data_IF_878633651048
#
_entry.id   IF_878633651048
#
_cell.length_a   1.000
_cell.length_b   1.000
_cell.length_c   1.000
_cell.angle_alpha   90.00
_cell.angle_beta   90.00
_cell.angle_gamma   90.00
#
_symmetry.space_group_name_H-M   'P 1'
#
loop_
_entity.id
_entity.type
_entity.pdbx_description
1 polymer ?
#
# COMPACT_ATOMS: atom_id res chain seq x y z
N UNK A 1 -17.06 0.27 1.29
CA UNK A 1 -15.81 0.86 1.93
C UNK A 1 -14.72 1.17 1.11
N UNK A 2 -14.64 2.17 1.41
CA UNK A 2 -13.30 3.00 0.82
C UNK A 2 -12.04 2.61 1.12
N UNK A 3 -11.28 1.65 0.37
CA UNK A 3 -9.46 2.02 0.52
C UNK A 3 -9.10 3.03 0.74
N UNK A 4 -8.14 2.94 1.69
CA UNK A 4 -7.51 3.80 2.22
C UNK A 4 -6.31 4.09 0.68
N UNK A 5 -6.20 5.36 0.35
CA UNK A 5 -5.15 5.57 -1.25
C UNK A 5 -4.38 6.24 -0.56
N UNK A 6 -2.95 5.79 -0.59
CA UNK A 6 -1.76 6.44 -0.76
C UNK A 6 -1.45 6.49 -2.21
N UNK A 7 -1.25 8.14 -2.91
CA UNK A 7 -1.32 8.47 -3.88
C UNK A 7 0.32 8.32 -4.16
N UNK A 8 0.99 7.70 -4.92
CA UNK A 8 2.17 7.74 -5.58
C UNK A 8 2.18 8.55 -6.32
N UNK A 9 2.68 10.11 -5.97
CA UNK A 9 3.07 11.03 -6.65
C UNK A 9 2.25 11.47 -7.88
N UNK A 10 1.04 11.96 -7.77
CA UNK A 10 0.07 12.35 -8.84
C UNK A 10 -0.87 13.01 -8.62
N UNK A 11 -1.42 13.85 -6.90
CA UNK A 11 -1.98 14.88 -7.08
C UNK A 11 -1.05 15.79 -7.54
N UNK A 12 -2.03 16.46 -8.87
CA UNK A 12 -1.10 18.29 -9.16
C UNK A 12 -1.78 18.93 -8.54
N UNK A 13 -2.20 19.31 -7.42
CA UNK A 13 -2.66 19.84 -6.48
C UNK A 13 -1.57 20.02 -4.99
N UNK A 14 -1.02 19.00 -4.65
CA UNK A 14 0.30 18.62 -3.78
C UNK A 14 1.62 19.32 -4.15
N UNK A 15 1.89 18.85 -5.38
CA UNK A 15 3.00 19.47 -6.57
C UNK A 15 3.37 21.17 -6.82
N UNK A 16 2.33 21.62 -6.72
CA UNK A 16 2.10 23.32 -6.69
C UNK A 16 2.24 23.88 -5.28
N UNK A 17 2.62 22.99 -4.39
CA UNK A 17 3.33 23.51 -2.93
C UNK A 17 4.61 24.71 -3.28
N UNK A 18 4.50 25.57 -2.94
CA UNK A 18 5.58 26.47 -3.30
C UNK A 18 6.46 25.63 -2.83
N UNK A 19 8.24 26.02 -3.61
CA UNK A 19 9.16 25.52 -2.02
C UNK A 19 9.41 25.85 -1.42
N UNK A 20 9.01 25.19 0.11
CA UNK A 20 9.25 25.68 1.41
C UNK A 20 10.53 25.68 1.66
N UNK A 21 11.43 27.42 1.42
CA UNK A 21 12.66 27.51 2.21
C UNK A 21 13.86 26.47 3.05
N UNK A 22 15.15 26.70 2.58
CA UNK A 22 15.87 25.73 3.50
C UNK A 22 16.00 25.88 4.83
N UNK A 23 15.22 24.61 5.39
CA UNK A 23 15.57 24.93 6.87
C UNK A 23 17.06 24.33 7.11
N UNK A 24 18.20 25.31 7.71
CA UNK A 24 19.33 24.85 8.12
C UNK A 24 19.17 25.22 9.39
N UNK A 25 19.46 23.98 10.86
CA UNK A 25 20.24 23.79 11.81
C UNK A 25 19.16 24.63 13.49
N UNK A 26 19.15 24.09 14.57
CA UNK A 26 18.36 24.44 15.27
C UNK A 26 19.10 25.53 16.12
N UNK A 27 17.57 26.70 16.54
CA UNK A 27 18.29 27.54 17.85
C UNK A 27 16.53 28.20 17.68
N UNK A 28 15.95 28.27 18.89
CA UNK A 28 15.22 29.38 19.78
C UNK A 28 14.49 30.24 19.13
N UNK A 29 13.39 30.04 19.84
CA UNK A 29 11.88 31.22 19.36
C UNK A 29 11.08 30.38 18.12
N UNK A 30 10.79 29.81 18.57
CA UNK A 30 9.10 29.54 17.80
C UNK A 30 8.14 31.04 18.42
N UNK A 31 8.01 32.16 17.51
CA UNK A 31 7.13 32.90 16.98
C UNK A 31 6.95 32.76 15.52
N UNK A 32 5.49 32.30 15.26
CA UNK A 32 5.11 32.10 13.63
C UNK A 32 5.27 30.92 12.88
N UNK A 33 3.98 30.13 12.92
CA UNK A 33 3.56 29.30 12.29
C UNK A 33 2.54 29.97 11.41
N UNK A 34 2.73 30.04 9.87
CA UNK A 34 2.06 31.17 8.61
C UNK A 34 0.40 30.91 8.66
N UNK A 35 -0.68 31.79 9.07
CA UNK A 35 -1.57 31.25 8.87
C UNK A 35 -1.82 31.65 7.00
N UNK A 36 -2.77 30.72 6.42
CA UNK A 36 -3.62 30.95 5.63
C UNK A 36 -4.83 29.99 5.64
N UNK A 37 -6.23 30.73 5.98
CA UNK A 37 -7.52 30.60 6.54
C UNK A 37 -7.98 29.52 6.56
N UNK A 38 -7.32 27.97 6.53
CA UNK A 38 -7.98 27.29 6.33
C UNK A 38 -7.13 25.72 6.88
N UNK A 39 -6.05 26.36 7.25
CA UNK A 39 -5.27 25.47 7.54
C UNK A 39 -5.45 25.08 9.13
N UNK A 40 -5.23 23.94 10.41
CA UNK A 40 -5.29 23.76 11.51
C UNK A 40 -4.20 22.80 11.62
N UNK A 41 -2.54 23.55 11.77
CA UNK A 41 -1.34 22.56 12.42
C UNK A 41 -1.53 21.94 13.88
N UNK A 42 -1.20 20.92 13.97
CA UNK A 42 -1.47 20.26 15.66
C UNK A 42 -0.09 20.35 15.90
N UNK A 43 0.89 20.98 16.74
CA UNK A 43 1.74 20.54 17.90
C UNK A 43 1.90 20.22 18.96
N UNK A 44 2.53 18.78 18.86
CA UNK A 44 2.15 17.65 19.82
C UNK A 44 3.76 17.51 20.55
N UNK A 45 3.91 18.80 21.16
CA UNK A 45 4.67 18.25 22.30
C UNK A 45 4.19 18.93 23.59
N UNK A 46 5.03 18.08 24.19
CA UNK A 46 5.00 17.30 25.94
C UNK A 46 4.10 18.39 26.73
N UNK A 47 3.32 19.64 26.27
CA UNK A 47 2.14 20.82 27.34
C UNK A 47 0.83 20.71 26.20
N UNK A 48 0.24 19.95 26.40
CA UNK A 48 -0.70 19.38 26.17
C UNK A 48 -1.76 20.90 26.12
N UNK A 49 -1.77 22.28 25.49
CA UNK A 49 -2.92 22.79 25.18
C UNK A 49 -3.71 23.01 23.63
N UNK A 50 -5.00 22.49 23.39
CA UNK A 50 -5.59 23.01 22.02
C UNK A 50 -6.70 24.04 21.52
N UNK A 51 -6.57 24.53 20.94
CA UNK A 51 -7.35 25.44 20.59
C UNK A 51 -8.28 25.23 18.97
N UNK A 52 -9.53 25.60 19.11
CA UNK A 52 -10.74 24.21 19.09
C UNK A 52 -11.35 25.08 17.95
N UNK A 53 -12.26 23.92 17.20
CA UNK A 53 -13.98 23.85 17.24
C UNK A 53 -13.82 22.06 17.90
N UNK A 54 -14.59 22.42 19.65
CA UNK A 54 -14.20 21.54 20.31
C UNK A 54 -15.09 20.06 20.42
N UNK A 55 -15.87 19.47 19.92
CA UNK A 55 -16.12 18.41 20.19
C UNK A 55 -15.36 17.05 19.43
N UNK A 56 -15.51 17.75 18.26
CA UNK A 56 -14.64 16.47 17.23
C UNK A 56 -13.48 16.67 16.87
N UNK A 57 -13.01 17.76 17.40
CA UNK A 57 -11.22 17.76 17.54
C UNK A 57 -10.62 17.21 18.96
N UNK A 58 -11.35 16.98 19.89
CA UNK A 58 -10.59 16.51 21.15
C UNK A 58 -10.96 15.11 20.90
N UNK A 59 -11.52 14.35 19.94
CA UNK A 59 -12.11 12.72 19.52
C UNK A 59 -10.87 13.06 18.63
N UNK A 60 -10.28 13.51 17.60
CA UNK A 60 -9.34 12.97 16.61
C UNK A 60 -8.44 13.00 17.27
N UNK A 61 -7.68 13.96 18.03
CA UNK A 61 -6.57 14.18 18.71
C UNK A 61 -6.50 12.87 19.80
N UNK A 62 -7.32 12.29 20.25
CA UNK A 62 -7.24 11.24 21.01
C UNK A 62 -7.17 9.71 20.11
N UNK A 63 -7.79 9.93 19.53
CA UNK A 63 -7.66 9.01 18.10
C UNK A 63 -6.07 8.54 17.66
N UNK A 64 -5.66 10.01 17.26
CA UNK A 64 -4.13 10.04 17.01
C UNK A 64 -3.23 9.40 17.87
N UNK A 65 -3.88 10.00 19.09
CA UNK A 65 -2.17 9.97 20.25
C UNK A 65 -2.76 8.23 20.78
N UNK A 66 -3.97 7.67 20.72
CA UNK A 66 -3.80 6.42 21.16
C UNK A 66 -3.12 5.40 19.92
N UNK A 67 -3.40 5.83 18.24
CA UNK A 67 -2.42 5.19 17.35
C UNK A 67 -1.18 5.28 17.54
N UNK A 68 -0.65 6.74 18.26
CA UNK A 68 1.12 7.01 17.76
C UNK A 68 1.29 6.08 18.68
N UNK A 69 0.78 5.76 20.43
CA UNK A 69 0.97 5.48 21.45
C UNK A 69 1.09 3.68 21.37
N UNK A 70 0.16 3.44 20.35
CA UNK A 70 0.19 1.74 19.98
C UNK A 70 1.53 1.22 18.80
N UNK A 71 1.87 2.70 18.02
CA UNK A 71 2.90 2.29 17.31
C UNK A 71 4.06 2.36 17.65
N UNK A 72 4.28 3.52 18.67
CA UNK A 72 5.40 3.69 19.54
C UNK A 72 5.68 2.16 20.06
N UNK A 73 4.60 1.65 20.98
CA UNK A 73 4.73 0.47 21.37
C UNK A 73 5.61 -0.71 20.98
N UNK A 74 5.09 -0.87 19.36
CA UNK A 74 5.23 -1.88 18.75
C UNK A 74 6.47 -1.75 17.81
N UNK A 75 7.11 -0.54 17.75
CA UNK A 75 8.44 0.08 17.04
C UNK A 75 9.24 0.63 18.47
N UNK A 76 10.16 -0.65 18.95
CA UNK A 76 11.18 0.00 20.02
C UNK A 76 11.91 0.80 19.96
N UNK A 77 11.47 2.47 19.79
CA UNK A 77 12.24 3.17 19.10
C UNK A 77 12.23 4.43 20.93
N UNK A 78 12.94 5.77 20.49
CA UNK A 78 12.46 6.57 21.23
C UNK A 78 11.81 7.91 20.52
N UNK A 79 10.51 8.32 20.95
CA UNK A 79 9.57 8.99 20.70
C UNK A 79 10.04 10.14 19.92
N UNK A 80 10.08 10.46 18.33
CA UNK A 80 10.52 11.76 18.19
C UNK A 80 8.95 12.94 18.27
N UNK A 81 9.24 13.95 18.52
CA UNK A 81 8.13 15.05 17.89
C UNK A 81 8.00 14.53 16.35
N UNK A 82 6.48 14.63 16.02
CA UNK A 82 5.88 14.80 14.69
C UNK A 82 4.48 15.61 14.50
N UNK A 83 4.96 16.24 13.26
CA UNK A 83 4.03 17.19 12.53
C UNK A 83 2.62 16.61 12.00
N UNK A 84 1.92 16.91 12.53
CA UNK A 84 0.48 16.17 12.11
C UNK A 84 -0.19 17.49 11.34
N UNK A 85 -0.31 17.70 10.22
CA UNK A 85 -1.24 18.58 9.33
C UNK A 85 -2.17 17.88 8.59
N UNK A 86 -3.54 18.39 9.42
CA UNK A 86 -5.05 17.84 9.04
C UNK A 86 -5.70 18.59 8.03
N UNK A 87 -5.86 18.66 7.09
CA UNK A 87 -7.00 19.07 6.06
C UNK A 87 -8.23 19.27 6.13
N UNK A 88 -9.16 19.89 6.27
CA UNK A 88 -10.29 19.44 6.10
C UNK A 88 -10.81 19.75 4.51
N UNK A 89 -11.03 19.01 3.71
CA UNK A 89 -11.64 18.98 2.27
C UNK A 89 -12.83 18.63 2.23
N UNK A 90 -14.44 19.67 2.42
CA UNK A 90 -15.30 18.83 2.27
C UNK A 90 -15.92 18.27 0.75
N UNK A 91 -14.67 18.62 0.05
CA UNK A 91 -15.47 18.11 -1.97
C UNK A 91 -14.67 17.24 -1.80
N UNK A 92 -13.48 16.34 -1.06
CA UNK A 92 -13.39 15.28 -1.50
C UNK A 92 -13.76 13.86 -1.04
N UNK A 93 -14.32 13.15 -1.73
CA UNK A 93 -14.84 11.83 -1.61
C UNK A 93 -14.28 11.00 -0.72
N UNK A 94 -12.71 11.18 -0.62
CA UNK A 94 -11.82 10.19 -0.16
C UNK A 94 -10.79 10.86 0.71
N UNK A 95 -10.36 9.97 1.57
CA UNK A 95 -8.72 10.77 2.49
C UNK A 95 -8.27 10.48 1.83
N UNK A 96 -6.75 10.99 2.20
CA UNK A 96 -5.86 10.93 1.33
C UNK A 96 -4.77 11.23 2.68
N UNK A 97 -2.80 10.60 2.60
CA UNK A 97 -2.16 10.98 3.35
C UNK A 97 -0.67 11.00 2.25
N UNK A 98 0.12 11.76 2.99
CA UNK A 98 1.45 11.40 2.67
C UNK A 98 2.49 11.88 4.00
N UNK A 99 3.47 10.99 4.26
CA UNK A 99 4.54 10.81 4.86
C UNK A 99 5.63 11.82 4.38
N UNK A 100 6.26 12.58 4.87
CA UNK A 100 7.23 12.90 5.30
C UNK A 100 8.33 12.47 6.74
N UNK A 101 9.50 13.20 6.65
CA UNK A 101 10.47 12.34 7.78
C UNK A 101 9.87 12.50 8.63
N UNK A 102 9.91 14.12 9.04
CA UNK A 102 9.12 14.66 10.40
C UNK A 102 7.46 15.16 10.53
N UNK A 103 6.83 14.93 9.20
CA UNK A 103 5.52 15.68 9.19
C UNK A 103 4.67 14.68 8.24
N UNK A 104 2.95 14.54 9.11
CA UNK A 104 2.19 13.72 7.86
C UNK A 104 1.44 14.54 7.52
N UNK A 105 1.19 14.47 6.33
CA UNK A 105 -0.12 15.64 5.99
C UNK A 105 -1.38 14.45 5.63
N UNK A 106 -2.56 14.96 6.22
CA UNK A 106 -4.30 14.07 5.77
C UNK A 106 -4.96 14.95 5.27
N UNK A 107 -5.56 14.69 4.21
CA UNK A 107 -6.76 15.73 3.42
C UNK A 107 -7.52 14.52 3.43
N UNK A 108 -8.99 15.12 3.61
CA UNK A 108 -10.21 14.59 3.44
C UNK A 108 -11.53 15.11 4.04
N UNK A 109 -12.51 14.39 4.33
CA UNK A 109 -13.83 15.35 4.62
C UNK A 109 -14.01 15.15 6.06
N UNK A 110 -13.58 15.58 7.27
CA UNK A 110 -13.87 15.59 8.64
C UNK A 110 -15.27 14.94 8.59
N UNK A 111 -16.40 15.85 8.20
CA UNK A 111 -17.79 15.34 8.10
C UNK A 111 -17.98 13.96 7.45
N UNK A 112 -17.59 13.22 6.85
CA UNK A 112 -18.10 12.07 6.10
C UNK A 112 -17.56 10.78 6.77
N UNK A 113 -16.30 10.56 7.22
CA UNK A 113 -16.10 9.21 7.66
C UNK A 113 -15.23 9.42 8.52
N UNK A 114 -14.69 9.76 9.37
CA UNK A 114 -14.22 9.81 10.77
C UNK A 114 -13.01 7.93 10.71
N UNK A 115 -13.68 7.05 9.96
CA UNK A 115 -12.90 5.93 10.23
C UNK A 115 -12.13 5.31 9.09
N UNK A 116 -12.64 6.25 8.02
CA UNK A 116 -11.38 6.56 6.76
C UNK A 116 -10.25 7.07 6.96
N UNK A 117 -10.42 8.22 7.82
CA UNK A 117 -9.52 9.30 8.41
C UNK A 117 -8.63 8.72 9.81
N UNK A 118 -9.13 7.50 10.14
CA UNK A 118 -8.07 6.90 11.46
C UNK A 118 -7.59 5.88 10.66
N UNK A 119 -8.10 4.95 10.05
CA UNK A 119 -6.84 3.99 8.52
C UNK A 119 -5.86 4.89 8.16
N UNK A 120 -6.50 5.93 7.68
CA UNK A 120 -5.49 6.92 6.43
C UNK A 120 -4.39 7.49 7.46
N UNK A 121 -4.60 7.94 8.57
CA UNK A 121 -3.82 8.33 9.71
C UNK A 121 -2.73 7.17 10.53
N UNK A 122 -3.58 5.92 10.66
CA UNK A 122 -2.84 4.94 10.97
C UNK A 122 -1.94 4.44 9.87
N UNK A 123 -1.97 4.69 9.10
CA UNK A 123 -1.18 4.13 7.84
C UNK A 123 0.21 5.25 7.70
N UNK A 124 -0.01 6.69 7.27
CA UNK A 124 0.72 7.26 7.46
C UNK A 124 2.20 7.26 8.30
N UNK A 125 1.34 7.48 9.31
CA UNK A 125 2.38 7.41 10.70
C UNK A 125 3.08 6.00 10.89
N UNK A 126 2.85 5.20 9.97
CA UNK A 126 3.73 3.98 10.28
C UNK A 126 5.24 4.53 9.51
N UNK A 127 5.10 4.99 8.20
CA UNK A 127 5.88 5.43 7.20
C UNK A 127 7.06 5.95 8.30
N UNK A 128 6.77 6.43 9.55
CA UNK A 128 7.91 6.77 10.21
C UNK A 128 8.80 5.62 10.53
N UNK A 129 8.60 4.61 10.93
CA UNK A 129 9.38 3.65 10.51
C UNK A 129 9.37 2.91 9.14
N UNK A 130 8.40 2.31 8.58
CA UNK A 130 8.84 2.00 7.48
C UNK A 130 8.64 2.59 5.99
N UNK A 131 10.25 3.55 5.72
CA UNK A 131 10.51 4.46 4.72
C UNK A 131 11.20 6.02 5.17
N UNK A 132 10.84 6.06 6.50
CA UNK A 132 11.77 6.73 6.70
C UNK A 132 13.44 6.51 7.79
N UNK A 133 13.07 5.31 8.67
CA UNK A 133 14.01 4.95 9.35
C UNK A 133 14.69 3.41 8.87
N UNK A 134 14.02 2.49 8.22
CA UNK A 134 13.77 1.55 6.97
C UNK A 134 13.80 2.02 5.85
N UNK A 135 14.96 2.85 5.30
CA UNK A 135 15.08 3.12 3.98
C UNK A 135 15.39 2.41 3.11
N UNK A 136 15.14 2.36 1.68
CA UNK A 136 15.87 2.03 0.58
C UNK A 136 16.70 2.80 0.23
N UNK A 137 17.54 2.08 -0.64
CA UNK A 137 18.44 3.22 -1.65
C UNK A 137 17.79 4.09 -2.45
N UNK A 138 18.25 5.18 -3.02
CA UNK A 138 17.46 6.29 -3.08
C UNK A 138 17.55 5.99 -5.38
N UNK A 139 17.68 5.52 -5.41
CA UNK A 139 17.32 4.81 -6.77
C UNK A 139 15.96 4.78 -7.20
N UNK A 140 15.21 5.39 -7.84
CA UNK A 140 13.62 5.53 -8.19
C UNK A 140 13.12 3.66 -8.78
N UNK A 141 14.46 2.95 -9.08
CA UNK A 141 14.21 1.92 -9.78
C UNK A 141 13.99 0.90 -8.29
N UNK A 142 14.09 1.29 -7.09
CA UNK A 142 13.95 0.99 -5.76
C UNK A 142 12.80 0.75 -5.23
N UNK A 143 11.77 2.16 -5.49
CA UNK A 143 11.66 2.91 -4.77
C UNK A 143 9.91 1.56 -5.63
N UNK A 144 9.99 1.44 -6.81
CA UNK A 144 8.94 0.22 -7.43
C UNK A 144 9.12 -1.05 -6.77
N UNK A 145 10.60 -1.37 -6.92
CA UNK A 145 10.90 -2.92 -6.63
C UNK A 145 10.46 -3.22 -4.85
N UNK A 146 10.67 -2.33 -4.07
CA UNK A 146 10.42 -2.32 -2.62
C UNK A 146 8.93 -1.79 -2.18
N UNK A 147 7.94 -1.22 -3.06
CA UNK A 147 7.02 -0.90 -2.64
C UNK A 147 6.18 -2.25 -1.96
N UNK A 148 5.97 -3.23 -2.26
CA UNK A 148 5.13 -4.54 -1.57
C UNK A 148 5.96 -4.53 -0.47
N UNK A 149 7.14 -4.14 0.45
CA UNK A 149 7.26 -3.96 1.13
C UNK A 149 6.68 -2.64 2.42
N UNK A 150 7.43 -1.67 1.57
CA UNK A 150 7.46 -0.27 1.84
C UNK A 150 5.80 0.38 2.08
N UNK A 151 4.60 -0.37 0.93
CA UNK A 151 3.21 0.01 1.21
C UNK A 151 2.40 -0.67 2.12
N UNK A 152 3.06 -2.29 1.33
CA UNK A 152 2.02 -3.24 1.97
C UNK A 152 2.30 -3.35 3.22
N UNK A 153 3.25 -3.10 3.90
CA UNK A 153 3.81 -3.60 5.36
C UNK A 153 3.37 -2.55 6.14
N UNK A 154 3.46 -1.50 5.68
CA UNK A 154 2.70 -0.39 6.34
C UNK A 154 1.23 -0.49 5.98
N UNK A 155 0.57 -0.65 5.30
CA UNK A 155 -0.75 -0.79 5.36
C UNK A 155 -1.34 -2.58 6.33
N UNK A 156 -0.35 -3.18 6.61
CA UNK A 156 -0.61 -4.40 7.27
C UNK A 156 -0.53 -3.75 8.74
N UNK A 157 0.35 -2.88 9.46
CA UNK A 157 0.62 -2.45 10.51
C UNK A 157 -0.15 -1.67 10.70
N UNK A 158 -0.58 -0.62 10.14
CA UNK A 158 -1.72 0.17 9.94
C UNK A 158 -2.92 -0.22 10.56
N UNK A 159 -3.60 -1.46 9.88
CA UNK A 159 -4.48 -2.26 10.25
C UNK A 159 -4.34 -2.72 11.36
N UNK A 160 -3.39 -3.33 11.88
CA UNK A 160 -3.18 -4.35 13.09
C UNK A 160 -3.18 -3.11 14.05
N UNK A 161 -2.68 -1.96 13.89
CA UNK A 161 -2.73 -1.17 15.05
C UNK A 161 -4.54 -0.73 15.49
N UNK A 162 -5.36 -0.35 14.42
CA UNK A 162 -6.49 -0.33 14.51
C UNK A 162 -7.04 -1.51 15.27
N UNK A 163 -7.07 -2.93 15.26
CA UNK A 163 -7.27 -3.63 15.86
C UNK A 163 -7.26 -3.67 17.82
N UNK A 164 -5.36 -3.50 17.35
CA UNK A 164 -4.49 -3.12 18.99
C UNK A 164 -5.77 -2.55 19.70
N UNK A 165 -5.57 -1.13 19.08
CA UNK A 165 -6.51 -0.09 20.03
C UNK A 165 -8.16 -0.53 19.84
N UNK A 166 -8.66 -1.47 19.28
CA UNK A 166 -9.77 -1.65 19.27
C UNK A 166 -10.62 0.03 18.73
N UNK A 167 -10.07 0.65 17.55
CA UNK A 167 -10.78 1.31 16.60
C UNK A 167 -11.41 0.22 15.57
N UNK A 168 -10.89 -1.22 15.10
CA UNK A 168 -11.44 -2.04 14.65
C UNK A 168 -11.39 -3.26 15.83
N UNK A 169 -12.83 -3.96 15.14
CA UNK A 169 -12.70 -5.78 15.95
C UNK A 169 -12.09 -6.53 15.29
N UNK A 170 -12.14 -7.95 15.52
CA UNK A 170 -12.13 -8.84 14.90
C UNK A 170 -12.38 -9.22 13.63
N UNK A 171 -14.14 -9.11 13.57
CA UNK A 171 -14.19 -9.50 12.21
C UNK A 171 -14.53 -7.95 11.26
N UNK A 172 -14.74 -6.83 11.29
CA UNK A 172 -13.98 -5.98 10.63
C UNK A 172 -12.44 -5.98 10.14
N UNK A 173 -11.57 -6.47 10.95
CA UNK A 173 -10.13 -7.24 10.80
C UNK A 173 -10.25 -8.23 9.51
N UNK A 174 -10.79 -9.09 9.83
CA UNK A 174 -10.63 -10.66 8.88
C UNK A 174 -12.06 -9.63 7.75
N UNK A 175 -12.68 -8.73 7.70
CA UNK A 175 -13.38 -8.57 6.69
C UNK A 175 -12.60 -7.50 5.72
N UNK A 176 -11.19 -6.55 6.37
CA UNK A 176 -10.16 -6.18 5.52
C UNK A 176 -9.19 -7.04 4.62
N UNK A 177 -9.03 -8.27 5.74
CA UNK A 177 -8.39 -9.36 4.91
C UNK A 177 -8.78 -9.80 3.65
N UNK A 178 -10.25 -10.33 3.73
CA UNK A 178 -11.17 -10.75 2.64
C UNK A 178 -11.39 -9.61 1.88
N UNK A 179 -11.52 -8.67 1.75
CA UNK A 179 -11.44 -7.65 0.77
C UNK A 179 -9.88 -7.57 0.18
N UNK A 180 -8.90 -7.58 0.66
CA UNK A 180 -7.63 -7.43 0.22
C UNK A 180 -7.54 -8.77 -0.83
N UNK A 181 -7.74 -10.01 -0.15
CA UNK A 181 -7.66 -10.93 -0.76
C UNK A 181 -8.40 -11.48 -2.07
N UNK A 182 -9.85 -10.94 -1.59
CA UNK A 182 -10.74 -10.80 -3.32
C UNK A 182 -9.94 -9.67 -4.49
N UNK A 183 -9.60 -8.44 -4.10
CA UNK A 183 -8.76 -7.47 -4.63
C UNK A 183 -7.97 -8.18 -5.14
N UNK A 184 -6.58 -8.55 -4.67
CA UNK A 184 -5.66 -9.12 -5.26
C UNK A 184 -5.42 -10.14 -5.73
N UNK A 185 -6.59 -11.38 -5.96
CA UNK A 185 -7.05 -12.46 -6.25
C UNK A 185 -7.78 -12.17 -7.55
N UNK A 186 -8.46 -11.55 -7.71
CA UNK A 186 -9.44 -10.94 -8.78
C UNK A 186 -8.93 -10.17 -9.63
N UNK A 187 -7.36 -9.87 -9.49
CA UNK A 187 -6.83 -8.54 -10.53
C UNK A 187 -6.56 -9.13 -12.10
N UNK A 188 -6.73 -8.70 -12.65
CA UNK A 188 -5.99 -9.33 -14.00
C UNK A 188 -4.66 -9.34 -14.47
N UNK A 189 -3.46 -9.13 -13.52
CA UNK A 189 -1.90 -8.81 -13.41
C UNK A 189 -1.44 -9.27 -11.91
N UNK A 190 -2.06 -10.37 -11.55
CA UNK A 190 -1.32 -10.45 -10.36
C UNK A 190 0.06 -10.77 -10.14
N UNK A 191 0.83 -11.43 -11.14
CA UNK A 191 1.89 -11.82 -11.67
C UNK A 191 2.36 -10.89 -12.03
N UNK A 192 2.15 -9.51 -11.74
CA UNK A 192 3.60 -8.41 -12.72
C UNK A 192 4.70 -8.50 -11.95
N UNK A 193 5.81 -8.50 -12.49
CA UNK A 193 7.04 -8.58 -12.47
C UNK A 193 7.28 -7.11 -12.26
N UNK A 194 7.21 -6.34 -11.23
CA UNK A 194 7.43 -4.49 -10.79
C UNK A 194 8.84 -4.34 -11.28
N UNK A 195 9.82 -5.37 -11.18
CA UNK A 195 11.35 -4.90 -11.75
C UNK A 195 11.61 -4.60 -13.30
N UNK A 196 10.30 -5.26 -13.91
CA UNK A 196 10.71 -5.51 -15.39
C UNK A 196 9.30 -4.57 -15.85
N UNK A 197 8.53 -3.72 -15.02
CA UNK A 197 7.21 -3.34 -15.77
C UNK A 197 8.07 -1.36 -15.69
N UNK A 198 7.64 -0.84 -16.84
CA UNK A 198 8.15 0.57 -16.87
C UNK A 198 7.10 1.49 -15.59
N UNK A 199 7.69 2.48 -15.15
CA UNK A 199 8.21 3.22 -14.39
C UNK A 199 6.50 3.78 -14.16
N UNK A 200 6.34 4.70 -15.62
CA UNK A 200 5.62 5.04 -16.31
C UNK A 200 3.96 4.81 -15.99
N UNK A 201 3.98 3.42 -16.13
CA UNK A 201 2.65 2.28 -16.25
C UNK A 201 2.43 2.12 -14.93
N UNK A 202 3.36 1.87 -13.73
CA UNK A 202 3.67 1.43 -12.27
C UNK A 202 2.85 2.51 -11.56
N UNK A 203 2.84 3.62 -12.00
CA UNK A 203 2.02 5.20 -11.81
C UNK A 203 0.36 4.59 -11.66
N UNK A 204 -0.27 3.81 -12.35
CA UNK A 204 -1.15 3.74 -12.60
C UNK A 204 -1.64 2.80 -11.57
N UNK A 205 -3.47 3.37 -11.21
CA UNK A 205 -3.55 2.97 -9.72
C UNK A 205 -3.88 1.85 -9.28
N UNK A 206 -4.15 0.87 -10.17
CA UNK A 206 -4.22 -0.51 -10.09
C UNK A 206 -3.29 -1.26 -10.00
N UNK A 207 -2.50 -1.04 -10.48
CA UNK A 207 -0.84 -1.83 -10.73
C UNK A 207 -0.57 -1.05 -8.80
N UNK A 208 -0.59 0.29 -8.59
CA UNK A 208 0.22 0.13 -7.24
C UNK A 208 -0.68 -0.06 -6.72
N UNK A 209 -2.01 -0.74 -6.15
CA UNK A 209 -3.14 -1.61 -5.04
C UNK A 209 -2.44 -2.30 -5.16
N UNK A 210 -1.92 -3.20 -5.78
CA UNK A 210 -1.46 -4.58 -6.17
C UNK A 210 -0.01 -4.80 -5.40
N UNK A 211 0.61 -3.60 -5.14
CA UNK A 211 1.68 -3.98 -4.12
C UNK A 211 1.30 -3.80 -3.05
N UNK A 212 0.25 -3.26 -2.71
CA UNK A 212 -0.49 -2.70 -1.36
C UNK A 212 -1.01 -4.11 -0.80
N UNK A 213 -1.96 -5.02 -2.03
CA UNK A 213 -2.35 -5.70 -1.06
C UNK A 213 -1.66 -7.20 -1.22
N UNK A 214 -0.36 -6.97 -2.22
CA UNK A 214 0.40 -7.96 -1.96
C UNK A 214 1.06 -7.78 -0.65
N UNK A 215 1.83 -6.85 -0.23
CA UNK A 215 2.87 -6.89 0.77
C UNK A 215 1.49 -7.05 1.77
N UNK A 216 0.51 -6.51 2.02
CA UNK A 216 -0.48 -6.69 3.15
C UNK A 216 -0.55 -8.00 3.00
N UNK A 217 -0.82 -9.11 2.37
CA UNK A 217 -0.69 -10.62 2.36
C UNK A 217 0.05 -11.40 3.13
N UNK A 218 1.53 -10.52 2.21
CA UNK A 218 2.86 -11.23 3.01
C UNK A 218 2.72 -11.13 4.12
N UNK A 219 2.84 -9.85 4.63
CA UNK A 219 2.99 -9.72 6.37
C UNK A 219 1.91 -10.31 6.74
N UNK A 220 0.73 -10.31 6.74
CA UNK A 220 -0.10 -11.30 7.29
C UNK A 220 0.31 -12.58 7.46
N UNK A 221 1.29 -13.36 6.07
CA UNK A 221 1.23 -14.79 6.17
C UNK A 221 2.69 -15.17 7.16
N UNK A 222 3.76 -14.17 7.32
CA UNK A 222 4.69 -13.73 7.43
C UNK A 222 4.51 -13.76 9.21
N UNK A 223 3.54 -12.88 9.58
CA UNK A 223 3.10 -12.86 10.76
C UNK A 223 2.53 -13.92 11.91
N UNK A 224 1.40 -14.34 11.06
CA UNK A 224 1.01 -15.72 11.42
C UNK A 224 2.15 -17.11 11.60
N UNK A 225 2.81 -17.07 10.55
CA UNK A 225 3.81 -18.40 10.39
C UNK A 225 4.66 -17.88 11.25
N UNK A 226 5.41 -16.52 11.32
CA UNK A 226 6.43 -16.42 12.92
C UNK A 226 5.65 -17.35 14.46
N UNK A 227 4.36 -16.55 14.32
CA UNK A 227 3.05 -16.64 15.53
C UNK A 227 3.48 -18.40 15.72
N UNK A 228 3.28 -19.10 14.66
CA UNK A 228 2.43 -20.35 14.50
C UNK A 228 4.23 -21.50 15.22
N UNK A 229 5.01 -20.89 14.76
CA UNK A 229 6.25 -21.84 14.48
C UNK A 229 7.20 -21.51 16.58
N UNK A 230 6.83 -20.73 16.49
CA UNK A 230 7.58 -19.93 17.81
C UNK A 230 6.58 -19.91 18.91
N UNK A 231 5.90 -20.65 18.83
CA UNK A 231 3.99 -20.44 19.85
C UNK A 231 4.20 -19.26 20.82
N UNK A 232 3.65 -18.11 19.75
CA UNK A 232 3.88 -16.91 19.92
C UNK A 232 5.02 -16.31 20.62
N UNK A 233 5.95 -16.41 20.84
CA UNK A 233 6.98 -16.13 20.77
C UNK A 233 7.61 -14.51 20.19
N UNK A 234 7.22 -14.82 18.67
CA UNK A 234 7.85 -14.10 17.92
C UNK A 234 7.19 -13.98 16.71
N UNK A 235 6.91 -12.66 16.30
CA UNK A 235 6.03 -12.35 15.31
C UNK A 235 6.54 -11.81 14.04
N UNK A 236 5.98 -11.04 13.13
CA UNK A 236 7.06 -10.07 12.09
C UNK A 236 7.21 -8.65 12.42
N UNK A 237 6.78 -7.90 13.45
CA UNK A 237 7.37 -7.08 14.66
C UNK A 237 8.53 -7.70 15.00
N UNK A 238 9.11 -8.41 15.73
CA UNK A 238 10.17 -9.11 16.04
C UNK A 238 11.12 -8.77 14.96
N UNK A 239 10.90 -9.18 13.73
CA UNK A 239 11.92 -9.36 12.73
C UNK A 239 11.65 -7.91 11.87
N UNK A 240 10.83 -7.05 12.31
CA UNK A 240 11.17 -5.74 11.52
C UNK A 240 11.64 -4.55 12.47
N UNK A 241 11.57 -4.97 14.43
CA UNK A 241 12.54 -3.86 14.91
C UNK A 241 13.94 -5.00 14.85
N UNK A 242 14.36 -6.31 14.19
CA UNK A 242 15.41 -6.49 14.56
C UNK A 242 16.17 -5.76 12.81
N UNK A 243 15.85 -5.80 11.87
CA UNK A 243 16.05 -4.71 10.44
C UNK A 243 16.23 -3.34 11.41
N UNK A 244 15.41 -2.67 11.74
CA UNK A 244 15.87 -1.30 12.56
C UNK A 244 16.60 -1.36 13.08
N UNK A 245 17.06 -2.62 14.19
CA UNK A 245 18.15 -2.44 15.06
C UNK A 245 19.62 -2.46 14.15
N UNK A 246 19.70 -3.28 12.67
CA UNK A 246 20.47 -3.42 12.15
C UNK A 246 20.76 -2.28 11.03
N UNK A 247 19.96 -1.39 10.13
CA UNK A 247 19.77 -1.07 9.70
C UNK A 247 20.15 0.60 10.09
N UNK A 248 19.96 0.84 11.66
CA UNK A 248 20.42 1.82 12.17
C UNK A 248 22.01 2.08 12.98
N UNK A 249 21.99 0.60 13.11
CA UNK A 249 23.70 0.89 13.69
C UNK A 249 24.61 0.09 12.61
N UNK A 250 24.29 -0.50 11.48
CA UNK A 250 25.31 -0.44 10.93
C UNK A 250 24.80 0.21 9.20
N UNK A 251 24.24 1.23 9.55
CA UNK A 251 23.84 2.18 8.12
C UNK A 251 24.07 1.46 6.98
N UNK A 252 23.48 0.27 7.24
CA UNK A 252 22.99 -0.36 5.14
C UNK A 252 21.24 0.00 5.09
N UNK A 253 20.97 0.06 3.77
CA UNK A 253 19.75 0.34 3.36
C UNK A 253 18.98 -1.30 3.51
N UNK A 254 17.57 -1.17 2.91
CA UNK A 254 16.84 -1.89 2.63
C UNK A 254 17.15 -2.82 2.15
N UNK A 255 17.26 -4.16 1.82
CA UNK A 255 16.95 -5.11 0.59
C UNK A 255 16.15 -6.77 1.16
N UNK A 256 16.21 -7.30 -0.04
CA UNK A 256 15.57 -8.27 0.11
C UNK A 256 16.73 -9.38 0.32
N UNK A 257 17.82 -9.91 0.46
CA UNK A 257 18.83 -10.24 1.42
C UNK A 257 19.12 -10.31 2.76
N UNK A 258 18.59 -8.30 3.44
CA UNK A 258 18.75 -8.32 4.61
C UNK A 258 17.46 -8.78 4.95
N UNK A 259 16.37 -8.62 4.51
CA UNK A 259 14.93 -9.30 5.00
C UNK A 259 14.97 -10.77 5.27
N UNK A 260 15.39 -11.31 4.54
CA UNK A 260 15.40 -12.50 4.30
C UNK A 260 16.22 -13.14 5.51
N UNK A 261 17.12 -12.83 5.52
CA UNK A 261 18.78 -12.94 6.45
C UNK A 261 17.86 -12.71 8.12
N UNK A 262 17.10 -11.89 8.38
CA UNK A 262 16.64 -12.23 9.44
C UNK A 262 15.22 -12.45 9.87
N UNK A 263 14.58 -12.98 8.70
CA UNK A 263 13.69 -14.43 8.77
C UNK A 263 14.35 -15.91 8.80
N UNK A 264 15.88 -16.29 8.52
CA UNK A 264 16.00 -17.26 8.52
C UNK A 264 16.58 -17.83 10.43
N UNK A 265 16.45 -17.29 10.96
CA UNK A 265 16.79 -17.19 12.20
C UNK A 265 15.50 -17.95 13.26
N UNK A 266 14.06 -17.95 12.48
CA UNK A 266 13.32 -18.28 12.86
C UNK A 266 12.16 -19.17 11.84
N UNK A 267 12.66 -19.31 10.90
CA UNK A 267 11.71 -19.42 9.47
C UNK A 267 12.65 -20.25 8.71
N UNK A 268 12.01 -21.55 8.21
CA UNK A 268 12.83 -22.78 7.22
C UNK A 268 13.46 -22.09 5.93
N UNK A 269 14.61 -22.24 5.45
CA UNK A 269 15.44 -21.87 3.95
C UNK A 269 14.41 -22.13 3.00
N UNK A 270 13.40 -23.18 2.74
CA UNK A 270 12.66 -23.40 1.88
C UNK A 270 10.89 -22.50 1.74
N UNK A 271 10.26 -22.12 3.42
CA UNK A 271 9.49 -20.90 3.19
C UNK A 271 9.81 -19.40 2.98
N UNK A 272 11.29 -19.62 3.39
CA UNK A 272 12.11 -17.98 2.51
C UNK A 272 12.12 -18.04 1.06
N UNK A 273 12.57 -18.96 0.48
CA UNK A 273 12.32 -19.20 -1.08
C UNK A 273 11.23 -19.01 -1.40
N UNK A 274 10.04 -19.40 -0.70
CA UNK A 274 8.68 -19.24 -1.21
C UNK A 274 7.93 -18.15 -1.30
N UNK A 275 8.69 -17.04 -0.03
CA UNK A 275 8.06 -15.91 -0.10
C UNK A 275 8.76 -15.05 -1.22
N UNK A 276 9.71 -14.94 -1.22
CA UNK A 276 10.99 -14.50 -2.66
C UNK A 276 9.95 -14.71 -3.20
N UNK A 277 10.11 -15.93 -3.85
CA UNK A 277 9.35 -15.99 -5.49
C UNK A 277 7.69 -15.57 -5.48
N UNK A 278 7.38 -15.50 -4.43
CA UNK A 278 6.00 -15.35 -4.41
C UNK A 278 5.33 -13.63 -4.10
N UNK A 279 6.37 -13.03 -4.30
CA UNK A 279 6.77 -11.55 -5.03
C UNK A 279 6.90 -11.40 -6.02
N UNK A 280 6.89 -12.44 -6.84
CA UNK A 280 6.77 -12.17 -8.66
C UNK A 280 5.60 -13.42 -8.79
N UNK A 281 5.23 -14.35 -8.11
CA UNK A 281 4.18 -15.31 -8.73
C UNK A 281 2.76 -15.71 -7.28
N UNK A 282 1.61 -14.87 -7.95
CA UNK A 282 0.51 -14.95 -6.90
C UNK A 282 0.04 -16.53 -6.65
N UNK A 283 0.48 -17.57 -7.50
CA UNK A 283 0.04 -19.00 -7.17
C UNK A 283 0.53 -19.15 -6.08
N UNK A 284 2.15 -19.29 -5.89
CA UNK A 284 3.24 -19.46 -4.53
C UNK A 284 2.61 -18.42 -3.30
N UNK A 285 2.08 -17.23 -3.53
CA UNK A 285 1.29 -16.38 -2.58
C UNK A 285 -0.15 -17.14 -2.17
N UNK A 286 -0.66 -17.69 -3.13
CA UNK A 286 -1.77 -18.26 -2.92
C UNK A 286 -1.51 -19.93 -1.73
N UNK A 287 -0.63 -20.87 -2.35
CA UNK A 287 -0.01 -21.18 -1.80
C UNK A 287 0.23 -21.76 0.16
N UNK A 288 0.97 -20.18 0.46
CA UNK A 288 1.55 -19.60 1.69
C UNK A 288 0.30 -19.22 2.53
N UNK A 289 -1.03 -18.99 2.36
CA UNK A 289 -1.93 -18.50 2.74
C UNK A 289 -2.22 -19.54 4.16
N UNK A 290 -2.19 -18.78 5.42
CA UNK A 290 -2.57 -20.02 6.33
C UNK A 290 -4.40 -20.82 6.68
N UNK A 291 -3.98 -22.03 6.52
CA UNK A 291 -5.45 -23.17 6.60
C UNK A 291 -6.54 -22.31 7.64
N UNK A 292 -5.78 -21.67 8.58
CA UNK A 292 -6.90 -20.61 9.89
C UNK A 292 -6.30 -19.37 9.96
N UNK A 293 -7.49 -18.39 10.35
CA UNK A 293 -6.82 -17.19 10.83
C UNK A 293 -8.04 -16.55 11.52
N UNK A 294 -7.50 -16.07 13.08
CA UNK A 294 -9.08 -15.83 14.16
C UNK A 294 -9.95 -16.74 14.23
N UNK A 295 -9.53 -18.15 14.17
CA UNK A 295 -10.50 -19.01 14.59
C UNK A 295 -11.84 -19.49 13.41
N UNK A 296 -10.95 -18.60 12.04
CA UNK A 296 -11.90 -19.26 11.03
C UNK A 296 -10.94 -19.60 9.99
N UNK A 297 -11.58 -20.63 9.04
CA UNK A 297 -10.91 -21.51 8.17
C UNK A 297 -10.90 -21.07 7.21
N UNK A 298 -9.89 -21.43 5.88
CA UNK A 298 -9.70 -20.78 4.79
C UNK A 298 -10.85 -21.50 3.79
N UNK A 299 -11.53 -20.64 3.27
CA UNK A 299 -12.44 -21.33 2.10
C UNK A 299 -12.00 -20.84 0.93
N UNK A 300 -12.70 -21.72 0.09
CA UNK A 300 -12.78 -20.71 -1.38
C UNK A 300 -14.01 -20.52 -1.87
N UNK A 301 -15.09 -19.35 -2.45
CA UNK A 301 -15.81 -19.08 -2.95
C UNK A 301 -15.46 -18.23 -3.98
N UNK A 302 -16.84 -19.10 -5.08
CA UNK A 302 -17.15 -18.73 -6.25
C UNK A 302 -17.43 -17.05 -7.04
N UNK A 303 -16.50 -16.29 -7.40
CA UNK A 303 -17.14 -14.71 -7.63
C UNK A 303 -16.43 -14.70 -9.22
N UNK A 304 -17.50 -13.82 -9.81
CA UNK A 304 -17.17 -12.96 -11.09
C UNK A 304 -16.00 -12.32 -11.09
N UNK A 305 -14.88 -13.14 -12.26
CA UNK A 305 -13.52 -12.49 -12.44
C UNK A 305 -13.57 -11.81 -14.38
N UNK A 306 -13.47 -10.18 -13.98
CA UNK A 306 -13.00 -10.23 -15.95
C UNK A 306 -11.74 -10.29 -15.57
N UNK A 307 -11.41 -11.89 -16.73
CA UNK A 307 -10.07 -12.06 -16.95
C UNK A 307 -9.34 -12.76 -18.04
N UNK A 308 -10.24 -12.94 -19.09
CA UNK A 308 -10.29 -13.26 -20.35
C UNK A 308 -10.42 -11.95 -21.70
N UNK A 309 -8.95 -10.89 -21.37
CA UNK A 309 -9.05 -10.03 -21.80
C UNK A 309 -8.35 -10.33 -23.67
N UNK A 310 -8.25 -11.56 -24.32
CA UNK A 310 -8.11 -11.94 -25.48
C UNK A 310 -6.60 -11.25 -25.87
N UNK A 311 -5.90 -11.17 -24.91
CA UNK A 311 -4.04 -11.12 -24.89
C UNK A 311 -3.64 -11.20 -23.73
N UNK A 312 -1.92 -10.93 -23.90
CA UNK A 312 -1.56 -11.47 -22.68
C UNK A 312 -1.00 -9.86 -22.08
N UNK A 313 -1.92 -9.19 -21.07
CA UNK A 313 -1.72 -8.33 -20.87
C UNK A 313 -0.13 -7.91 -19.57
N UNK A 314 -0.01 -8.89 -18.92
CA UNK A 314 1.38 -8.78 -18.34
C UNK A 314 2.29 -8.54 -19.03
N UNK A 315 2.90 -9.36 -19.94
CA UNK A 315 3.48 -9.43 -20.77
C UNK A 315 3.89 -8.37 -21.90
N UNK A 316 2.38 -7.16 -22.26
CA UNK A 316 1.93 -5.87 -22.91
C UNK A 316 2.79 -5.03 -21.66
N UNK A 317 2.52 -5.05 -20.63
CA UNK A 317 3.03 -4.19 -19.73
C UNK A 317 4.53 -3.95 -19.60
N UNK A 318 5.39 -4.90 -19.26
CA UNK A 318 6.48 -5.14 -19.31
C UNK A 318 7.18 -4.90 -20.57
N UNK A 319 6.95 -4.96 -21.56
CA UNK A 319 7.55 -5.19 -23.01
C UNK A 319 6.89 -3.94 -23.43
N UNK A 320 6.35 -3.29 -23.07
CA UNK A 320 5.21 -1.39 -23.61
C UNK A 320 4.97 -2.02 -24.93
N UNK A 321 4.43 -3.51 -25.29
CA UNK A 321 4.69 -4.10 -26.91
C UNK A 321 3.06 -4.88 -26.59
N UNK A 322 2.25 -4.90 -27.33
CA UNK A 322 0.91 -5.71 -27.46
C UNK A 322 1.35 -6.96 -27.74
N UNK A 323 1.14 -8.09 -26.74
CA UNK A 323 1.87 -9.62 -26.74
C UNK A 323 0.27 -10.16 -26.76
N UNK A 324 0.46 -11.38 -27.57
CA UNK A 324 -0.33 -12.45 -27.29
C UNK A 324 -1.61 -12.53 -27.82
N UNK A 325 -2.06 -11.58 -28.59
CA UNK A 325 -3.83 -11.29 -28.99
C UNK A 325 -3.65 -12.59 -29.55
N UNK A 326 -4.99 -13.24 -29.36
CA UNK A 326 -5.62 -14.57 -29.70
C UNK A 326 -6.26 -13.93 -31.43
N UNK A 327 -5.74 -14.83 -32.24
CA UNK A 327 -6.17 -14.59 -33.59
C UNK A 327 -7.97 -15.27 -33.41
N UNK A 328 -8.94 -14.58 -34.34
CA UNK A 328 -10.00 -14.24 -34.06
C UNK A 328 -10.94 -13.98 -33.33
N UNK A 329 -9.91 -13.45 -32.02
CA UNK A 329 -10.68 -12.84 -31.04
C UNK A 329 -11.26 -11.32 -30.98
N UNK A 330 -12.31 -10.89 -30.69
CA UNK A 330 -12.71 -9.27 -30.20
C UNK A 330 -11.45 -8.51 -30.36
N UNK A 331 -10.63 -8.75 -29.35
CA UNK A 331 -9.24 -7.81 -29.67
C UNK A 331 -8.64 -7.88 -31.18
N UNK A 332 -8.57 -8.84 -31.73
CA UNK A 332 -7.95 -8.82 -33.01
C UNK A 332 -8.63 -8.46 -34.47
N UNK A 333 -10.27 -8.94 -34.14
CA UNK A 333 -11.08 -8.08 -35.15
C UNK A 333 -11.09 -6.89 -34.80
N UNK A 334 -10.92 -6.19 -33.89
CA UNK A 334 -10.88 -4.44 -33.52
C UNK A 334 -9.64 -3.90 -33.54
N UNK A 335 -8.79 -4.67 -34.47
CA UNK A 335 -7.31 -4.37 -35.13
C UNK A 335 -5.92 -4.49 -34.18
N UNK A 336 -6.49 -4.95 -32.81
CA UNK A 336 -4.91 -5.14 -32.13
C UNK A 336 -4.33 -6.73 -32.16
N UNK A 337 -2.57 -6.05 -32.67
CA UNK A 337 -2.02 -6.89 -33.03
C UNK A 337 -0.66 -6.92 -32.49
N UNK A 338 0.27 -8.04 -32.23
CA UNK A 338 1.64 -8.41 -31.36
C UNK A 338 2.49 -7.24 -32.38
N UNK A 339 3.16 -6.62 -31.12
CA UNK A 339 4.06 -5.92 -31.93
C UNK A 339 3.77 -4.31 -31.77
N UNK A 340 2.45 -4.04 -32.04
CA UNK A 340 2.05 -2.48 -31.25
C UNK A 340 2.31 -2.07 -30.14
N UNK A 341 3.29 -0.60 -30.20
CA UNK A 341 3.87 -0.42 -29.07
C UNK A 341 2.84 0.08 -28.35
N UNK A 342 2.43 -0.26 -26.99
CA UNK A 342 1.47 0.26 -25.79
C UNK A 342 1.98 1.77 -25.28
N UNK A 343 1.12 2.45 -25.33
CA UNK A 343 1.52 4.11 -24.79
C UNK A 343 0.54 4.52 -23.83
N UNK A 344 -0.70 4.04 -23.41
CA UNK A 344 -1.40 4.16 -22.06
C UNK A 344 -2.64 3.17 -22.40
N UNK A 345 -3.33 2.65 -21.41
CA UNK A 345 -4.16 2.05 -21.02
C UNK A 345 -5.47 2.64 -19.98
N UNK A 346 -6.04 2.01 -20.00
CA UNK A 346 -6.93 1.82 -18.80
C UNK A 346 -7.92 0.85 -18.56
N UNK A 347 -8.05 0.16 -17.50
CA UNK A 347 -8.91 -0.86 -16.91
C UNK A 347 -9.75 -0.27 -15.75
N UNK A 348 -10.77 -0.77 -16.12
CA UNK A 348 -12.06 -0.90 -15.21
C UNK A 348 -12.37 -2.06 -14.45
N UNK A 349 -11.78 -2.36 -13.78
CA UNK A 349 -12.05 -3.83 -13.33
C UNK A 349 -13.15 -4.28 -12.59
N UNK A 350 -14.66 -3.25 -12.10
CA UNK A 350 -15.29 -3.47 -12.37
C UNK A 350 -16.70 -3.55 -13.07
N UNK A 351 -16.14 -2.95 -14.30
CA UNK A 351 -17.77 -3.05 -16.00
C UNK A 351 -16.19 -4.31 -16.56
N UNK A 352 -14.92 -4.34 -16.39
CA UNK A 352 -14.49 -5.55 -17.24
C UNK A 352 -13.84 -4.26 -18.51
N UNK A 353 -14.31 -3.33 -18.70
CA UNK A 353 -14.04 -2.15 -19.78
C UNK A 353 -12.58 -1.75 -19.45
N UNK A 354 -11.78 -1.84 -21.12
CA UNK A 354 -10.33 -1.77 -21.13
C UNK A 354 -10.21 -0.68 -22.24
N UNK A 355 -8.96 0.34 -21.87
CA UNK A 355 -9.08 1.04 -23.52
C UNK A 355 -7.46 1.44 -23.81
N UNK A 356 -6.95 1.09 -24.49
CA UNK A 356 -5.73 1.03 -25.32
C UNK A 356 -5.76 2.35 -25.93
N UNK A 357 -4.53 2.82 -25.97
CA UNK A 357 -3.68 3.61 -26.59
C UNK A 357 -2.61 3.09 -27.43
N UNK A 358 -2.64 2.72 -28.98
CA UNK A 358 -1.40 1.82 -29.21
C UNK A 358 -0.88 2.73 -30.30
N UNK A 359 0.56 2.79 -30.77
CA UNK A 359 0.99 2.62 -32.14
C UNK A 359 1.35 1.52 -33.25
N UNK A 360 0.83 1.79 -34.36
CA UNK A 360 1.33 1.05 -35.42
C UNK A 360 2.07 1.99 -36.23
N UNK A 361 3.06 1.57 -36.64
CA UNK A 361 3.90 2.41 -37.57
C UNK A 361 4.00 3.99 -37.23
N UNK A 362 3.93 4.07 -35.76
CA UNK A 362 3.97 5.71 -35.41
C UNK A 362 2.90 5.96 -35.37
N UNK A 363 1.20 5.02 -36.35
CA UNK A 363 -0.02 6.32 -36.28
C UNK A 363 -0.20 5.66 -34.97
N UNK A 364 -1.17 6.83 -34.14
CA UNK A 364 -1.98 5.96 -33.16
C UNK A 364 -3.06 5.51 -33.36
N UNK A 365 -3.39 4.64 -32.75
CA UNK A 365 -5.25 3.74 -32.16
C UNK A 365 -5.36 3.42 -31.18
N UNK A 366 -6.97 4.19 -30.79
CA UNK A 366 -7.26 3.99 -29.65
C UNK A 366 -8.12 2.85 -29.54
N UNK A 367 -8.26 1.93 -28.69
CA UNK A 367 -8.83 0.27 -28.64
C UNK A 367 -9.69 0.82 -27.51
N UNK A 368 -11.00 0.15 -27.81
CA UNK A 368 -11.87 -0.34 -26.56
C UNK A 368 -12.41 -1.72 -26.48
N UNK A 369 -12.35 -2.15 -25.43
CA UNK A 369 -12.00 -3.50 -25.58
C UNK A 369 -12.98 -3.72 -24.05
N UNK A 370 -14.01 -5.25 -23.91
CA UNK A 370 -14.46 -5.63 -22.81
C UNK A 370 -13.95 -6.77 -22.78
N UNK A 371 -13.60 -7.02 -21.69
CA UNK A 371 -13.24 -8.21 -20.96
C UNK A 371 -14.09 -9.16 -20.70
N UNK A 372 -14.01 -10.92 -20.87
CA UNK A 372 -15.15 -11.39 -20.53
C UNK A 372 -15.42 -11.64 -19.09
N UNK A 373 -15.97 -12.28 -18.56
CA UNK A 373 -16.75 -12.36 -17.18
C UNK A 373 -16.22 -14.30 -17.17
N UNK A 374 -15.83 -14.01 -16.39
CA UNK A 374 -15.60 -15.80 -16.12
C UNK A 374 -15.54 -16.05 -14.79
N UNK A 375 -15.71 -16.97 -13.64
CA UNK A 375 -15.76 -17.72 -12.33
C UNK A 375 -14.45 -17.63 -12.06
N UNK A 376 -13.85 -17.14 -11.04
CA UNK A 376 -12.83 -17.45 -10.19
C UNK A 376 -12.84 -17.94 -8.79
N UNK A 377 -12.45 -19.00 -8.33
CA UNK A 377 -12.52 -19.51 -6.48
C UNK A 377 -11.74 -18.27 -6.29
N UNK A 378 -11.65 -17.76 -4.94
CA UNK A 378 -10.82 -16.53 -4.34
C UNK A 378 -10.72 -16.83 -2.50
N UNK A 379 -10.02 -17.65 -2.26
CA UNK A 379 -9.49 -17.50 -0.94
C UNK A 379 -10.37 -16.48 -0.09
N UNK A 380 -11.15 -16.97 0.73
CA UNK A 380 -11.70 -16.43 1.75
C UNK A 380 -11.67 -16.65 3.35
N UNK A 381 -11.62 -16.41 4.43
CA UNK A 381 -11.62 -17.21 5.46
C UNK A 381 -12.79 -16.71 6.50
N UNK A 382 -13.72 -17.69 6.64
CA UNK A 382 -15.32 -18.23 7.19
C UNK A 382 -15.28 -18.49 8.29
#
# INVERSE_FOLDING_TARGET
>A
MHSAIALGNSSSHLKNLPNFLPFRKPFDNIEKIIRTDNFRSFDLDKKNKLYTNAHNSISLVNIINKIILAQDNLFILESKPYNIVLVDNPNLSRTTGAAGKDYVIIEGSLKKNIKDYTRVISHELIHRYIGHIIEQDNDKKNEIKYKWFFEGFTEFYGVKTLLDTKFINKDEYLKIINITLKEYFNSLIPNIDFEKTNQKHLLDQNISMLSYNKGFILAMIIDEKLNEVSNGRYNLLTTINNIISEITSKKVNFNVDLFASHLKHYLSESFIKDIIASIRDSSILLSLLPSRLLNKNLTFQDTDKYSDICFNLTRSLELQKIRGVKLGSDCHNMGLKDGQELKCYSIDFNSGNIKLKVLENKIPKVIHLKANKMTSSIPIYK
#
